data_IF_924669917486
#
_entry.id   IF_924669917486
#
_cell.length_a   1.000
_cell.length_b   1.000
_cell.length_c   1.000
_cell.angle_alpha   90.00
_cell.angle_beta   90.00
_cell.angle_gamma   90.00
#
_symmetry.space_group_name_H-M   'P 1'
#
loop_
_entity.id
_entity.type
_entity.pdbx_description
1 polymer ?
#
# COMPACT_ATOMS: atom_id res chain seq x y z
N UNK A 1 -7.43 8.16 -1.83
CA UNK A 1 -6.94 7.14 -2.69
C UNK A 1 -6.02 6.54 -1.61
N UNK A 2 -5.93 5.34 -1.84
CA UNK A 2 -5.08 4.26 -1.01
C UNK A 2 -4.09 3.84 -2.24
N UNK A 3 -2.96 3.28 -1.16
CA UNK A 3 -2.19 2.21 -1.67
C UNK A 3 -1.48 1.38 -1.25
N UNK A 4 -1.04 -0.17 -1.32
CA UNK A 4 -0.71 -1.19 -1.12
C UNK A 4 0.85 -1.36 -1.78
N UNK A 5 1.92 -1.59 -1.32
CA UNK A 5 3.51 -1.80 -1.83
C UNK A 5 4.06 -2.77 -1.32
N UNK A 6 4.60 -3.78 -2.11
CA UNK A 6 5.75 -4.65 -1.29
C UNK A 6 7.30 -4.24 -2.65
N UNK A 7 8.48 -5.02 -1.54
CA UNK A 7 9.82 -4.87 -2.21
C UNK A 7 10.38 -3.43 -1.93
N UNK A 8 10.09 -3.21 -0.62
CA UNK A 8 10.88 -1.36 -0.15
C UNK A 8 11.83 -2.11 0.96
N UNK A 9 11.51 -3.30 1.40
CA UNK A 9 12.04 -3.88 2.61
C UNK A 9 13.87 -4.02 2.04
N UNK A 10 14.41 -2.93 3.13
CA UNK A 10 15.82 -2.60 3.31
C UNK A 10 16.09 -1.60 2.22
N UNK A 11 15.25 -0.24 2.10
CA UNK A 11 15.09 1.12 1.97
C UNK A 11 15.41 1.51 3.02
N UNK A 12 15.76 1.66 3.85
CA UNK A 12 16.32 2.46 4.99
C UNK A 12 16.39 4.24 4.97
N UNK A 13 16.62 4.34 3.63
CA UNK A 13 16.74 6.03 3.07
C UNK A 13 15.66 5.82 1.77
N UNK A 14 14.87 6.80 1.76
CA UNK A 14 14.50 7.03 -0.06
C UNK A 14 15.86 7.79 -0.36
N UNK A 15 16.55 8.48 -0.13
CA UNK A 15 17.76 9.18 -0.64
C UNK A 15 18.44 7.93 -1.47
N UNK A 16 18.60 6.58 -1.17
CA UNK A 16 19.48 5.87 -1.38
C UNK A 16 18.26 5.08 -3.02
N UNK A 17 17.64 5.29 -3.08
CA UNK A 17 16.97 4.97 -4.33
C UNK A 17 17.14 6.16 -5.33
N UNK A 18 17.70 7.33 -5.09
CA UNK A 18 18.08 8.31 -6.18
C UNK A 18 19.64 8.14 -6.35
N UNK A 19 20.23 7.81 -5.26
CA UNK A 19 21.89 7.36 -6.19
C UNK A 19 22.18 6.15 -6.77
N UNK A 20 21.21 5.45 -7.30
CA UNK A 20 21.24 4.23 -8.71
C UNK A 20 21.87 3.00 -6.90
N UNK A 21 21.96 2.71 -6.05
CA UNK A 21 22.20 1.67 -5.45
C UNK A 21 21.07 0.52 -5.76
N UNK A 22 20.15 0.69 -6.12
CA UNK A 22 18.95 -0.22 -6.48
C UNK A 22 18.86 -0.69 -7.49
N UNK A 23 19.93 -1.07 -8.41
CA UNK A 23 20.04 -2.22 -9.34
C UNK A 23 19.19 -3.45 -9.01
N UNK A 24 18.02 -3.73 -9.50
CA UNK A 24 17.12 -5.39 -9.29
C UNK A 24 16.31 -5.31 -8.16
N UNK A 25 15.84 -4.68 -7.72
CA UNK A 25 15.17 -4.41 -6.70
C UNK A 25 13.55 -4.54 -7.66
N UNK A 26 12.90 -5.00 -7.10
CA UNK A 26 11.33 -5.36 -8.11
C UNK A 26 10.24 -4.52 -6.85
N UNK A 27 9.88 -3.31 -7.24
CA UNK A 27 8.83 -2.83 -6.52
C UNK A 27 7.26 -3.60 -6.97
N UNK A 28 6.34 -3.92 -6.36
CA UNK A 28 5.02 -4.00 -6.59
C UNK A 28 4.15 -2.92 -6.38
N UNK A 29 3.03 -1.95 -6.75
CA UNK A 29 2.21 -1.64 -6.38
C UNK A 29 0.73 -1.59 -7.04
N UNK A 30 0.33 -1.49 -5.89
CA UNK A 30 -1.42 -1.60 -5.89
C UNK A 30 -2.09 -0.27 -5.71
N UNK A 31 -2.82 0.45 -6.53
CA UNK A 31 -3.78 1.68 -5.54
C UNK A 31 -5.28 1.48 -6.04
N UNK A 32 -5.71 1.63 -5.16
CA UNK A 32 -7.36 2.03 -5.27
C UNK A 32 -7.74 3.15 -5.02
N UNK A 33 -9.06 3.44 -5.22
CA UNK A 33 -9.96 5.04 -5.36
C UNK A 33 -11.14 4.76 -4.20
N UNK A 34 -11.29 5.24 -3.68
CA UNK A 34 -12.69 5.79 -2.68
C UNK A 34 -13.49 6.85 -2.91
N UNK A 35 -14.49 6.88 -3.27
CA UNK A 35 -14.98 7.89 -4.53
C UNK A 35 -15.44 8.81 -2.59
N UNK A 36 -15.46 10.14 -2.67
CA UNK A 36 -15.22 10.80 -1.65
C UNK A 36 -17.22 11.10 -1.16
N UNK A 37 -17.96 10.84 -1.90
CA UNK A 37 -19.21 10.33 -1.16
C UNK A 37 -19.69 8.72 -0.43
N UNK A 38 -18.70 8.38 -0.25
CA UNK A 38 -18.08 7.07 0.46
C UNK A 38 -17.67 7.40 1.92
N UNK A 39 -17.25 8.40 2.14
CA UNK A 39 -16.39 8.80 3.39
C UNK A 39 -17.53 8.95 4.59
N UNK A 40 -17.33 8.64 5.60
CA UNK A 40 -18.43 8.69 6.38
C UNK A 40 -18.16 10.22 7.32
N UNK A 41 -18.92 10.81 7.40
CA UNK A 41 -18.85 12.18 8.16
C UNK A 41 -18.81 12.42 9.12
N UNK A 42 -19.47 11.20 9.64
CA UNK A 42 -19.23 11.37 11.58
C UNK A 42 -18.05 10.57 12.02
N UNK A 43 -17.98 10.57 13.30
CA UNK A 43 -16.29 10.04 13.84
C UNK A 43 -16.41 8.50 13.82
N UNK A 44 -17.51 8.19 14.12
CA UNK A 44 -17.46 6.27 14.55
C UNK A 44 -17.16 5.62 13.25
N UNK A 45 -18.06 6.38 12.07
CA UNK A 45 -18.20 6.02 10.50
C UNK A 45 -16.68 5.94 9.83
N UNK A 46 -15.99 7.16 10.79
CA UNK A 46 -14.55 7.54 9.87
C UNK A 46 -13.99 6.38 10.75
N UNK A 47 -13.71 6.03 12.02
CA UNK A 47 -13.20 4.87 12.98
C UNK A 47 -12.77 3.57 11.92
N UNK A 48 -14.09 3.48 12.23
CA UNK A 48 -14.70 1.98 11.44
C UNK A 48 -13.90 1.74 9.81
N UNK A 49 -14.13 3.12 8.57
CA UNK A 49 -13.77 3.43 7.35
C UNK A 49 -12.35 3.15 7.64
N UNK A 50 -11.73 3.79 8.37
CA UNK A 50 -9.70 3.59 8.73
C UNK A 50 -9.29 2.24 9.12
N UNK A 51 -10.39 1.54 9.71
CA UNK A 51 -9.79 -0.03 10.18
C UNK A 51 -10.18 -0.63 9.27
N UNK A 52 -11.21 -0.29 8.48
CA UNK A 52 -11.87 -1.94 7.21
C UNK A 52 -10.70 -1.22 6.33
N UNK A 53 -10.38 -0.44 6.25
CA UNK A 53 -9.36 0.28 4.73
C UNK A 53 -7.94 -0.43 5.56
N UNK A 54 -7.54 -0.34 6.16
CA UNK A 54 -6.32 -1.16 6.88
C UNK A 54 -6.83 -2.72 6.59
N UNK A 55 -7.95 -3.27 7.24
CA UNK A 55 -7.47 -4.93 6.67
C UNK A 55 -7.79 -4.98 5.16
N UNK A 56 -8.45 -4.12 4.37
CA UNK A 56 -7.97 -4.50 2.67
C UNK A 56 -6.62 -4.27 2.37
N UNK A 57 -5.82 -3.16 2.54
CA UNK A 57 -4.93 -2.95 2.96
C UNK A 57 -3.51 -4.23 2.85
N UNK A 58 -4.07 -4.92 4.28
CA UNK A 58 -3.32 -6.31 4.63
C UNK A 58 -3.58 -7.33 3.03
N UNK A 59 -4.78 -7.28 2.98
CA UNK A 59 -5.25 -7.80 2.10
C UNK A 59 -4.45 -8.19 0.77
N UNK A 60 -4.34 -6.29 0.03
CA UNK A 60 -3.77 -6.07 -1.58
C UNK A 60 -1.69 -6.49 -0.87
N UNK A 61 -1.67 -6.17 0.40
CA UNK A 61 0.10 -6.77 0.30
C UNK A 61 0.20 -7.89 0.49
N UNK A 62 -0.38 -9.05 1.07
CA UNK A 62 -0.52 -10.73 1.01
C UNK A 62 -0.79 -10.82 -0.63
N UNK A 63 -1.75 -10.33 -1.37
CA UNK A 63 -1.34 -10.71 -2.40
C UNK A 63 -0.53 -10.13 -3.20
N UNK A 64 -0.17 -9.36 -3.58
CA UNK A 64 1.54 -8.56 -4.04
C UNK A 64 2.45 -10.05 -3.57
N UNK A 65 2.46 -9.80 -2.45
CA UNK A 65 3.52 -11.14 -2.29
C UNK A 65 3.25 -12.51 -3.15
N UNK A 66 2.10 -12.75 -2.84
CA UNK A 66 1.78 -14.43 -3.87
C UNK A 66 1.72 -13.98 -4.79
N UNK A 67 2.32 -13.29 -5.49
CA UNK A 67 2.51 -13.00 -7.27
C UNK A 67 3.30 -13.11 -7.63
N UNK A 68 4.14 -13.47 -6.79
CA UNK A 68 6.00 -14.20 -7.21
C UNK A 68 5.89 -15.55 -7.71
N UNK A 69 5.11 -16.30 -7.50
CA UNK A 69 4.63 -17.85 -7.55
C UNK A 69 4.52 -18.18 -8.90
N UNK A 70 4.38 -17.42 -9.97
CA UNK A 70 3.89 -17.83 -11.59
C UNK A 70 4.88 -17.63 -12.14
#
# INVERSE_FOLDING_TARGET
>A
MFCAHVGLEGSADFYSLINGSWVNTTIKIHFWRVPFAEIPEDLDGQRNFIVESWDRMQHEVSLLHSAEAG
#
